data_IF_462277704693
#
_entry.id   IF_462277704693
#
_cell.length_a   1.000
_cell.length_b   1.000
_cell.length_c   1.000
_cell.angle_alpha   90.00
_cell.angle_beta   90.00
_cell.angle_gamma   90.00
#
_symmetry.space_group_name_H-M   'P 1'
#
loop_
_entity.id
_entity.type
_entity.pdbx_description
1 polymer ?
#
# COMPACT_ATOMS: atom_id res chain seq x y z
N UNK A 1 -36.04 -13.21 -11.58
CA UNK A 1 -34.61 -13.35 -10.87
C UNK A 1 -34.00 -14.19 -10.70
N UNK A 2 -32.86 -14.79 -10.71
CA UNK A 2 -32.19 -16.09 -10.14
C UNK A 2 -31.60 -15.63 -8.69
N UNK A 3 -31.70 -15.76 -7.78
CA UNK A 3 -31.41 -15.78 -6.04
C UNK A 3 -30.02 -16.52 -6.22
N UNK A 4 -28.84 -15.70 -6.34
CA UNK A 4 -27.52 -16.43 -5.43
C UNK A 4 -27.45 -15.95 -4.89
N UNK A 5 -27.14 -17.18 -3.41
CA UNK A 5 -26.34 -17.05 -2.55
C UNK A 5 -24.87 -17.80 -1.66
N UNK A 6 -24.79 -16.79 -1.16
CA UNK A 6 -22.93 -17.56 -0.82
C UNK A 6 -23.33 -18.35 0.61
N UNK A 7 -22.96 -19.39 0.78
CA UNK A 7 -22.58 -20.54 1.72
C UNK A 7 -22.12 -19.98 3.10
N UNK A 8 -22.38 -20.14 3.90
CA UNK A 8 -20.89 -20.14 5.11
C UNK A 8 -20.20 -20.66 5.34
N UNK A 9 -18.72 -20.02 4.81
CA UNK A 9 -18.19 -18.91 5.84
C UNK A 9 -18.17 -17.76 4.10
N UNK A 10 -18.20 -18.38 3.10
CA UNK A 10 -17.62 -17.42 1.62
C UNK A 10 -18.68 -16.55 1.77
N UNK A 11 -19.84 -16.35 2.73
CA UNK A 11 -20.78 -15.13 2.54
C UNK A 11 -20.11 -13.73 3.39
N UNK A 12 -19.52 -14.34 4.17
CA UNK A 12 -18.81 -12.88 5.28
C UNK A 12 -16.93 -12.70 4.55
N UNK A 13 -17.17 -13.52 3.78
CA UNK A 13 -15.42 -13.53 2.72
C UNK A 13 -15.43 -12.29 1.83
N UNK A 14 -16.91 -12.99 1.37
CA UNK A 14 -17.39 -11.92 -0.35
C UNK A 14 -17.85 -10.80 0.24
N UNK A 15 -18.15 -10.60 1.35
CA UNK A 15 -18.82 -8.79 2.20
C UNK A 15 -17.45 -8.17 2.48
N UNK A 16 -16.64 -8.73 3.41
CA UNK A 16 -15.07 -8.32 4.04
C UNK A 16 -14.41 -7.77 2.07
N UNK A 17 -14.36 -8.39 1.17
CA UNK A 17 -13.53 -8.51 -0.23
C UNK A 17 -14.50 -7.29 -0.78
N UNK A 18 -15.41 -7.33 -0.94
CA UNK A 18 -16.60 -5.92 -1.35
C UNK A 18 -16.16 -4.90 -0.63
N UNK A 19 -15.97 -4.46 0.89
CA UNK A 19 -15.64 -3.67 1.43
C UNK A 19 -14.52 -3.42 1.44
N UNK A 20 -13.13 -3.66 1.52
CA UNK A 20 -12.28 -3.56 1.21
C UNK A 20 -12.05 -2.94 -0.28
N UNK A 21 -12.70 -3.76 -1.27
CA UNK A 21 -12.53 -2.89 -2.54
C UNK A 21 -12.82 -1.60 -3.02
N UNK A 22 -14.06 -1.23 -2.26
CA UNK A 22 -15.44 -0.38 -2.53
C UNK A 22 -14.33 1.12 -1.43
N UNK A 23 -13.99 0.32 -0.45
CA UNK A 23 -12.73 1.59 0.63
C UNK A 23 -11.97 2.47 0.04
N UNK A 24 -11.24 1.41 -0.97
CA UNK A 24 -10.05 1.40 -1.83
C UNK A 24 -10.30 2.13 -3.09
N UNK A 25 -11.57 2.43 -3.92
CA UNK A 25 -12.04 3.07 -4.63
C UNK A 25 -12.40 4.32 -4.77
N UNK A 26 -13.21 4.25 -3.22
CA UNK A 26 -13.92 5.54 -2.91
C UNK A 26 -12.53 6.43 -2.55
N UNK A 27 -11.54 6.06 -1.73
CA UNK A 27 -10.25 6.76 -0.93
C UNK A 27 -9.59 7.00 -2.51
N UNK A 28 -9.56 6.27 -3.29
CA UNK A 28 -8.76 7.02 -4.79
C UNK A 28 -9.67 8.31 -5.28
N UNK A 29 -10.54 7.47 -5.49
CA UNK A 29 -11.47 8.98 -6.35
C UNK A 29 -11.65 10.21 -5.37
N UNK A 30 -11.80 9.89 -4.04
CA UNK A 30 -11.82 11.27 -3.12
C UNK A 30 -10.00 12.07 -3.22
N UNK A 31 -9.34 11.35 -3.11
CA UNK A 31 -8.15 11.94 -3.18
C UNK A 31 -7.92 12.88 -5.00
N UNK A 32 -8.14 11.79 -5.96
CA UNK A 32 -8.31 12.46 -7.08
C UNK A 32 -9.34 13.83 -7.49
N UNK A 33 -10.38 13.50 -6.83
CA UNK A 33 -10.80 14.95 -6.97
C UNK A 33 -10.74 15.99 -6.19
N UNK A 34 -10.02 15.87 -4.54
CA UNK A 34 -8.84 16.80 -3.95
C UNK A 34 -7.97 17.46 -4.98
N UNK A 35 -7.07 16.62 -4.82
CA UNK A 35 -6.03 17.03 -6.45
C UNK A 35 -6.22 17.96 -7.31
N UNK A 36 -7.34 17.56 -7.79
CA UNK A 36 -8.18 18.43 -9.12
C UNK A 36 -8.86 19.59 -9.15
N UNK A 37 -9.53 19.36 -7.28
CA UNK A 37 -10.37 20.04 -6.66
C UNK A 37 -11.55 20.20 -7.78
N UNK A 38 -12.23 18.95 -8.24
CA UNK A 38 -13.18 18.75 -9.20
C UNK A 38 -13.94 17.79 -8.29
N UNK A 39 -15.33 18.13 -8.39
CA UNK A 39 -16.71 17.48 -7.92
C UNK A 39 -16.57 16.28 -8.62
N UNK A 40 -16.96 14.83 -8.34
CA UNK A 40 -16.97 13.79 -8.58
C UNK A 40 -18.93 13.53 -8.70
N UNK A 41 -19.46 13.64 -10.04
CA UNK A 41 -20.75 12.99 -10.30
C UNK A 41 -21.74 12.34 -8.92
N UNK A 42 -21.06 11.00 -8.42
CA UNK A 42 -21.53 10.62 -7.44
C UNK A 42 -21.92 11.02 -6.15
N UNK A 43 -21.24 12.47 -6.05
CA UNK A 43 -21.39 13.67 -4.48
C UNK A 43 -22.44 14.49 -4.52
N UNK A 44 -23.11 14.57 -4.22
CA UNK A 44 -24.06 15.52 -3.93
C UNK A 44 -22.99 17.10 -3.61
N UNK A 45 -24.15 18.20 -3.43
CA UNK A 45 -23.07 19.41 -3.68
C UNK A 45 -22.90 19.95 -2.35
N UNK A 46 -23.52 19.50 -0.82
CA UNK A 46 -23.42 19.62 0.41
C UNK A 46 -22.29 18.74 0.61
N UNK A 47 -22.55 17.97 0.16
CA UNK A 47 -21.47 16.82 0.96
C UNK A 47 -19.95 17.32 0.16
N UNK A 48 -19.92 17.32 -0.92
CA UNK A 48 -18.84 17.99 -1.65
C UNK A 48 -17.86 19.18 -0.90
N UNK A 49 -18.96 20.60 -0.48
CA UNK A 49 -18.79 21.26 0.19
C UNK A 49 -18.03 21.53 1.18
N UNK A 50 -18.63 20.76 2.18
CA UNK A 50 -18.25 20.14 3.51
C UNK A 50 -16.69 19.40 3.43
N UNK A 51 -16.59 18.49 2.53
CA UNK A 51 -15.16 17.97 1.96
C UNK A 51 -14.14 19.28 1.86
N UNK A 52 -14.77 19.98 0.88
CA UNK A 52 -13.93 21.10 0.57
C UNK A 52 -13.27 22.10 2.08
N UNK A 53 -14.62 22.22 2.51
CA UNK A 53 -14.46 22.92 3.70
C UNK A 53 -13.12 21.85 4.84
N UNK A 54 -13.57 21.20 5.02
CA UNK A 54 -12.66 20.42 5.81
C UNK A 54 -11.33 20.07 5.54
N UNK A 55 -10.92 20.05 3.85
CA UNK A 55 -9.38 19.79 3.15
C UNK A 55 -9.03 21.19 3.16
N UNK A 56 -9.51 22.20 3.32
CA UNK A 56 -9.30 24.05 3.73
C UNK A 56 -9.07 23.72 5.24
N UNK A 57 -9.32 23.27 5.75
CA UNK A 57 -9.41 23.61 7.29
C UNK A 57 -7.57 23.19 7.80
N UNK A 58 -7.14 24.20 8.63
CA UNK A 58 -6.07 24.33 9.11
C UNK A 58 -5.33 22.78 9.76
N UNK A 59 -6.22 22.18 10.63
CA UNK A 59 -5.74 21.05 11.21
C UNK A 59 -5.18 20.02 9.91
N UNK A 60 -6.45 20.16 9.39
CA UNK A 60 -6.22 19.05 7.76
C UNK A 60 -4.99 19.22 7.06
N UNK A 61 -4.52 20.58 6.66
CA UNK A 61 -3.38 20.64 6.42
C UNK A 61 -2.11 20.57 7.17
N UNK A 62 -1.53 20.90 8.29
CA UNK A 62 -1.39 20.59 9.66
C UNK A 62 -0.90 19.13 9.37
N UNK A 63 -2.24 18.22 9.41
CA UNK A 63 -1.95 16.58 9.34
C UNK A 63 -1.21 16.22 7.98
N UNK A 64 -1.60 16.99 6.61
CA UNK A 64 -0.80 16.60 5.42
C UNK A 64 0.58 16.75 5.26
N UNK A 65 1.17 17.79 6.13
CA UNK A 65 2.63 18.38 6.19
C UNK A 65 3.52 17.46 6.86
N UNK A 66 2.61 16.97 8.18
CA UNK A 66 3.17 15.95 8.78
C UNK A 66 3.15 14.62 8.05
N UNK A 67 2.31 14.06 7.67
CA UNK A 67 2.60 12.88 6.80
C UNK A 67 3.70 13.05 5.96
N UNK A 68 3.47 14.38 5.09
CA UNK A 68 4.50 14.50 4.28
C UNK A 68 6.14 14.00 4.42
N UNK A 69 6.27 15.03 5.79
CA UNK A 69 7.51 15.09 6.22
C UNK A 69 7.76 13.45 6.69
N UNK A 70 6.71 12.89 7.52
CA UNK A 70 6.76 11.29 7.83
C UNK A 70 7.07 10.30 6.60
N UNK A 71 7.16 10.55 5.32
CA UNK A 71 7.12 9.76 4.13
C UNK A 71 9.02 10.07 3.60
N UNK A 72 8.97 10.78 3.60
CA UNK A 72 10.72 11.95 3.58
C UNK A 72 11.57 11.72 4.61
N UNK A 73 11.28 11.50 5.66
CA UNK A 73 11.93 11.39 6.85
C UNK A 73 13.31 10.15 6.95
N UNK A 74 14.51 10.63 6.76
CA UNK A 74 15.78 9.87 7.12
C UNK A 74 15.22 9.25 8.36
N UNK A 75 15.61 7.24 8.27
CA UNK A 75 15.46 6.38 9.00
C UNK A 75 16.62 6.34 9.93
N UNK A 76 17.21 7.06 10.83
CA UNK A 76 17.89 6.45 11.47
C UNK A 76 19.76 6.80 10.49
N UNK A 77 19.40 7.85 9.70
CA UNK A 77 21.33 7.96 8.68
C UNK A 77 20.66 6.54 7.51
N UNK A 78 19.78 6.19 7.46
CA UNK A 78 19.92 5.09 6.63
C UNK A 78 18.68 5.93 5.21
N UNK A 79 18.23 6.93 5.38
CA UNK A 79 17.66 7.34 4.14
C UNK A 79 16.01 6.97 4.32
N UNK A 80 15.57 7.16 3.04
CA UNK A 80 14.16 6.60 3.32
C UNK A 80 14.33 5.69 2.54
N UNK A 81 13.36 4.31 3.62
CA UNK A 81 13.26 3.10 3.06
C UNK A 81 12.17 2.76 1.77
N UNK A 82 13.14 1.70 0.53
CA UNK A 82 12.23 2.06 -0.65
C UNK A 82 11.92 0.46 -0.53
N UNK A 83 11.36 0.33 -1.49
CA UNK A 83 10.51 -1.32 -2.26
C UNK A 83 10.21 -1.26 -3.25
N UNK A 84 10.88 -1.78 -4.23
CA UNK A 84 10.71 -1.99 -5.55
C UNK A 84 9.60 -2.96 -6.31
N UNK A 85 9.53 -3.31 -5.25
CA UNK A 85 8.69 -4.83 -5.83
C UNK A 85 6.69 -4.35 -6.32
N UNK A 86 6.51 -2.61 -6.27
CA UNK A 86 5.14 -2.57 -6.78
C UNK A 86 4.38 -2.56 -5.39
N UNK A 87 3.03 -2.49 -6.25
CA UNK A 87 1.81 -2.32 -5.06
C UNK A 87 1.29 -4.08 -4.93
N UNK A 88 2.12 -4.80 -4.48
CA UNK A 88 1.86 -6.78 -4.09
C UNK A 88 2.64 -6.92 -3.00
N UNK A 89 1.78 -7.66 -1.59
CA UNK A 89 2.36 -7.56 -0.73
C UNK A 89 3.45 -8.58 -0.72
N UNK A 90 4.38 -8.55 0.45
CA UNK A 90 5.66 -9.31 0.21
C UNK A 90 4.88 -11.07 0.84
N UNK A 91 3.97 -11.32 1.33
CA UNK A 91 3.48 -13.05 0.87
C UNK A 91 2.90 -12.95 -0.15
N UNK A 92 2.17 -12.03 -0.89
CA UNK A 92 1.98 -12.48 -2.54
C UNK A 92 2.90 -12.85 -3.66
N UNK A 93 4.60 -12.48 -3.07
CA UNK A 93 5.63 -12.25 -3.89
C UNK A 93 6.38 -13.76 -3.21
N UNK A 94 6.08 -14.15 -2.03
CA UNK A 94 6.49 -15.78 -1.49
C UNK A 94 5.42 -16.63 -2.26
N UNK A 95 4.16 -16.53 -2.74
CA UNK A 95 3.19 -17.24 -3.07
C UNK A 95 3.68 -17.66 -4.96
N UNK A 96 4.09 -15.96 -5.36
CA UNK A 96 4.33 -16.23 -6.85
C UNK A 96 5.72 -17.10 -6.78
N UNK A 97 7.14 -16.61 -6.22
CA UNK A 97 8.01 -17.34 -6.03
C UNK A 97 8.45 -18.85 -6.17
N UNK A 98 7.15 -19.39 -4.50
CA UNK A 98 6.71 -20.87 -4.65
C UNK A 98 6.43 -21.14 -6.00
N UNK A 99 5.01 -20.56 -7.34
CA UNK A 99 4.46 -20.87 -8.28
C UNK A 99 5.93 -20.80 -9.36
N UNK A 100 6.72 -20.31 -9.31
CA UNK A 100 7.81 -19.87 -10.40
C UNK A 100 8.94 -21.31 -10.29
N UNK A 101 9.20 -21.14 -8.81
CA UNK A 101 10.22 -22.38 -8.67
C UNK A 101 10.19 -23.66 -8.04
N UNK A 102 8.86 -24.03 -7.94
CA UNK A 102 8.54 -25.14 -6.87
C UNK A 102 8.84 -25.09 -5.76
N UNK A 103 9.26 -24.09 -4.99
CA UNK A 103 9.48 -24.37 -3.59
C UNK A 103 9.49 -23.00 -2.68
N UNK A 104 8.87 -22.83 -1.73
CA UNK A 104 8.76 -21.97 -0.54
C UNK A 104 10.09 -21.14 -0.60
N UNK A 105 10.29 -19.90 -1.03
CA UNK A 105 11.54 -19.00 -0.56
C UNK A 105 11.84 -19.11 1.09
N UNK A 106 12.85 -19.09 1.58
CA UNK A 106 13.45 -18.69 2.60
C UNK A 106 12.93 -17.46 3.03
N UNK A 107 13.01 -16.82 3.83
CA UNK A 107 12.54 -15.32 4.34
C UNK A 107 13.64 -14.29 3.79
N UNK A 108 15.37 -14.54 3.76
CA UNK A 108 16.24 -14.21 2.88
C UNK A 108 15.96 -14.17 1.80
N UNK A 109 15.98 -15.20 0.98
CA UNK A 109 15.34 -15.10 -0.79
C UNK A 109 14.04 -13.99 -0.88
N UNK A 110 13.07 -13.98 0.06
CA UNK A 110 12.13 -13.22 -0.59
C UNK A 110 12.53 -12.35 -0.29
N UNK A 111 13.55 -11.69 0.61
CA UNK A 111 13.90 -10.02 1.43
C UNK A 111 14.57 -9.47 0.11
N UNK A 112 15.95 -10.40 -0.31
CA UNK A 112 16.19 -10.51 -1.47
C UNK A 112 15.56 -9.99 -2.89
N UNK A 113 14.36 -10.80 -3.14
CA UNK A 113 13.85 -10.32 -4.25
C UNK A 113 12.98 -9.15 -4.26
N UNK A 114 12.70 -8.34 -2.71
CA UNK A 114 11.90 -7.68 -2.70
C UNK A 114 12.77 -6.40 -2.49
N UNK A 115 14.45 -6.21 -1.95
CA UNK A 115 14.67 -5.41 -1.52
C UNK A 115 16.07 -5.31 -2.35
N UNK A 116 16.32 -5.80 -3.44
CA UNK A 116 17.63 -5.76 -4.55
C UNK A 116 16.83 -5.37 -5.47
N UNK A 117 17.53 -4.80 -6.54
CA UNK A 117 17.28 -4.97 -8.44
C UNK A 117 17.58 -5.85 -9.10
N UNK A 118 16.70 -6.57 -9.78
CA UNK A 118 16.78 -7.38 -10.57
C UNK A 118 18.00 -7.64 -11.58
N UNK A 119 18.36 -6.83 -12.21
CA UNK A 119 19.57 -6.62 -12.81
C UNK A 119 21.01 -6.92 -12.64
N UNK A 120 21.02 -6.31 -11.81
CA UNK A 120 22.59 -6.12 -10.54
C UNK A 120 22.31 -6.28 -9.79
N UNK A 121 21.85 -7.21 -9.16
CA UNK A 121 21.52 -7.12 -7.30
C UNK A 121 21.94 -6.37 -6.11
N UNK A 122 22.04 -5.28 -6.41
CA UNK A 122 22.18 -4.08 -5.86
C UNK A 122 21.36 -3.85 -4.58
N UNK A 123 21.33 -3.46 -3.65
CA UNK A 123 20.52 -3.23 -2.62
C UNK A 123 19.66 -1.78 -3.40
N UNK A 124 18.64 -1.71 -2.64
CA UNK A 124 17.34 -0.54 -3.04
C UNK A 124 17.68 0.99 -2.22
N UNK A 125 17.90 0.17 -0.58
CA UNK A 125 18.41 1.35 0.11
C UNK A 125 19.45 0.51 1.04
N UNK A 126 19.91 1.76 1.96
CA UNK A 126 21.27 1.11 2.56
C UNK A 126 20.81 0.58 3.96
N UNK A 127 19.42 0.65 4.33
CA UNK A 127 19.05 -0.04 5.51
C UNK A 127 18.23 -1.48 4.86
N UNK A 128 18.06 -2.12 3.89
CA UNK A 128 18.19 -3.28 3.56
C UNK A 128 19.69 -3.97 3.16
N UNK A 129 20.49 -2.92 3.02
CA UNK A 129 21.70 -3.81 3.61
C UNK A 129 22.08 -3.90 4.71
N UNK A 130 21.83 -2.84 5.62
CA UNK A 130 22.41 -2.89 7.11
C UNK A 130 21.48 -4.34 7.52
N UNK A 131 20.10 -4.54 7.62
CA UNK A 131 19.16 -5.54 8.06
C UNK A 131 19.70 -6.87 7.57
N UNK A 132 20.27 -6.82 6.44
CA UNK A 132 20.52 -8.46 5.93
C UNK A 132 21.52 -9.02 6.48
N UNK A 133 22.96 -7.55 6.74
CA UNK A 133 23.86 -8.08 6.65
C UNK A 133 24.13 -8.81 8.50
N UNK A 134 22.84 -7.79 9.48
CA UNK A 134 22.44 -7.96 10.96
C UNK A 134 22.31 -9.33 10.84
N UNK A 135 21.42 -9.58 10.11
CA UNK A 135 20.55 -11.07 9.73
C UNK A 135 21.64 -11.89 9.57
N UNK A 136 22.30 -11.69 9.09
CA UNK A 136 23.98 -12.97 8.70
C UNK A 136 25.10 -13.29 9.44
N UNK A 137 24.97 -12.42 10.33
CA UNK A 137 25.93 -12.01 11.57
C UNK A 137 25.23 -12.80 12.83
N UNK A 138 23.50 -13.62 13.09
CA UNK A 138 23.15 -13.94 14.07
C UNK A 138 23.22 -15.57 13.71
#
# INVERSE_FOLDING_TARGET
MRKYTFLPPDDKLARRNFEIRGENILKSSLNKARASLRKPNWLTEDVWDNLCQHWGSKPFKVKILVAKANRTSDSQGFGISLHIVGSISTSQHGENMTKWNGKSPTPSELFHHTHQWKKDKTWVDQRSAHVDAEFTRA
#
